data_IF_064685165614
#
_entry.id   IF_064685165614
#
_cell.length_a   1.000
_cell.length_b   1.000
_cell.length_c   1.000
_cell.angle_alpha   90.00
_cell.angle_beta   90.00
_cell.angle_gamma   90.00
#
_symmetry.space_group_name_H-M   'P 1'
#
loop_
_entity.id
_entity.type
_entity.pdbx_description
1 polymer ?
#
# COMPACT_ATOMS: atom_id res chain seq x y z
N UNK A 1 7.06 -16.77 4.24
CA UNK A 1 7.88 -16.54 3.37
C UNK A 1 9.11 -16.38 4.19
N UNK A 2 10.49 -17.04 3.97
CA UNK A 2 11.38 -16.51 4.73
C UNK A 2 12.17 -15.06 3.75
N UNK A 3 12.46 -13.84 4.24
CA UNK A 3 13.11 -12.92 4.01
C UNK A 3 14.28 -11.98 4.93
N UNK A 4 14.76 -11.49 3.81
CA UNK A 4 16.17 -10.80 5.20
C UNK A 4 16.45 -9.13 4.67
N UNK A 5 16.06 -8.92 5.87
CA UNK A 5 15.67 -6.91 6.01
C UNK A 5 16.74 -6.16 5.06
N UNK A 6 17.82 -6.60 4.86
CA UNK A 6 19.13 -5.85 3.90
C UNK A 6 18.69 -6.27 2.90
N UNK A 7 18.30 -7.43 2.10
CA UNK A 7 17.96 -7.70 0.43
C UNK A 7 16.55 -7.16 0.39
N UNK A 8 15.79 -6.89 1.08
CA UNK A 8 14.16 -5.82 0.76
C UNK A 8 14.98 -4.51 0.23
N UNK A 9 15.76 -3.80 1.05
CA UNK A 9 15.81 -2.34 1.38
C UNK A 9 16.96 -2.25 -0.10
N UNK A 10 17.91 -3.81 -0.27
CA UNK A 10 18.43 -3.25 -1.63
C UNK A 10 17.49 -3.18 -2.64
N UNK A 11 16.76 -4.46 -2.72
CA UNK A 11 15.59 -4.05 -3.85
C UNK A 11 14.99 -2.94 -3.87
N UNK A 12 14.34 -2.02 -2.93
CA UNK A 12 13.52 -1.38 -2.98
C UNK A 12 14.34 0.11 -3.40
N UNK A 13 15.62 0.32 -3.66
CA UNK A 13 16.65 0.98 -4.79
C UNK A 13 16.30 0.66 -6.27
N UNK A 14 16.05 -0.45 -6.66
CA UNK A 14 15.88 -0.67 -7.99
C UNK A 14 14.27 0.28 -8.82
N UNK A 15 15.15 -0.16 -9.63
CA UNK A 15 14.11 1.27 -11.03
C UNK A 15 12.49 0.52 -10.60
N UNK A 16 11.36 1.21 -10.42
CA UNK A 16 9.79 1.30 -10.48
C UNK A 16 9.83 0.94 -11.62
N UNK A 17 8.57 -0.40 -11.50
CA UNK A 17 7.73 0.21 -12.79
C UNK A 17 6.58 0.87 -12.85
N UNK A 18 5.97 1.71 -11.72
CA UNK A 18 4.85 2.21 -11.28
C UNK A 18 5.41 3.01 -9.70
N UNK A 19 5.18 4.33 -9.86
CA UNK A 19 5.42 5.09 -8.94
C UNK A 19 4.60 6.34 -8.56
N UNK A 20 4.20 6.49 -7.23
CA UNK A 20 3.78 8.01 -6.99
C UNK A 20 3.07 8.17 -5.64
N UNK A 21 2.47 8.90 -5.58
CA UNK A 21 1.34 9.48 -4.07
C UNK A 21 0.26 9.22 -3.89
N UNK A 22 0.07 8.20 -2.58
CA UNK A 22 -1.21 7.91 -3.10
C UNK A 22 -1.67 7.50 -1.48
N UNK A 23 -2.87 7.86 -1.03
CA UNK A 23 -3.49 8.11 0.31
C UNK A 23 -3.66 6.92 1.05
N UNK A 24 -3.03 6.10 1.65
CA UNK A 24 -2.78 4.97 1.99
C UNK A 24 -3.57 5.24 3.92
N UNK A 25 -4.49 3.78 3.91
CA UNK A 25 -5.21 3.70 5.39
C UNK A 25 -5.20 2.46 5.41
N UNK A 26 -4.51 2.00 6.96
CA UNK A 26 -4.33 0.35 7.28
C UNK A 26 -6.34 0.00 8.01
N UNK A 27 -7.06 -0.67 7.34
CA UNK A 27 -8.24 -1.10 7.68
C UNK A 27 -8.00 -1.35 9.63
N UNK A 28 -9.21 -0.66 10.38
CA UNK A 28 -8.76 -1.12 12.14
C UNK A 28 -9.68 -2.23 12.33
N UNK A 29 -9.03 -3.35 12.77
CA UNK A 29 -9.72 -4.22 13.09
C UNK A 29 -10.19 -4.92 12.03
N UNK A 30 -11.61 -5.70 12.68
CA UNK A 30 -12.67 -6.62 12.08
C UNK A 30 -13.20 -5.56 11.10
N UNK A 31 -13.25 -4.65 10.81
CA UNK A 31 -14.34 -3.10 10.67
C UNK A 31 -14.30 -3.01 9.18
N UNK A 32 -14.32 -3.86 8.56
CA UNK A 32 -14.36 -3.63 6.84
C UNK A 32 -15.27 -2.67 6.32
N UNK A 33 -16.64 -3.02 7.32
CA UNK A 33 -17.88 -2.57 6.77
C UNK A 33 -17.83 -0.87 6.77
N UNK A 34 -17.08 0.29 7.55
CA UNK A 34 -17.33 1.28 7.63
C UNK A 34 -15.59 2.10 7.58
N UNK A 35 -15.12 1.43 6.59
CA UNK A 35 -13.57 2.35 6.67
C UNK A 35 -14.23 3.78 5.67
N UNK A 36 -15.14 4.22 5.56
CA UNK A 36 -15.36 5.62 4.88
C UNK A 36 -15.96 6.78 6.02
N UNK A 37 -16.70 5.66 7.23
CA UNK A 37 -17.20 6.72 7.88
C UNK A 37 -16.26 7.58 8.64
N UNK A 38 -15.05 7.29 9.02
CA UNK A 38 -13.81 7.60 9.46
C UNK A 38 -13.08 7.44 8.84
N UNK A 39 -12.55 8.18 7.70
CA UNK A 39 -11.26 7.93 6.93
C UNK A 39 -9.99 8.59 7.85
N UNK A 40 -8.94 7.87 7.83
CA UNK A 40 -8.14 8.46 8.32
C UNK A 40 -6.90 8.26 7.32
N UNK A 41 -6.30 8.47 6.26
CA UNK A 41 -5.50 8.30 5.28
C UNK A 41 -4.72 8.69 5.70
N UNK A 42 -3.46 8.62 5.49
CA UNK A 42 -1.99 8.88 5.18
C UNK A 42 -1.38 9.20 4.05
N UNK A 43 -1.11 10.09 3.33
CA UNK A 43 -0.58 10.25 2.24
C UNK A 43 0.94 9.49 2.44
N UNK A 44 1.09 8.55 1.64
CA UNK A 44 2.49 8.15 1.25
C UNK A 44 3.02 8.18 -0.29
N UNK A 45 4.46 7.98 -0.31
CA UNK A 45 4.52 7.92 -1.55
C UNK A 45 5.17 6.03 -1.98
N UNK A 46 4.33 5.80 -2.90
CA UNK A 46 4.88 4.37 -3.33
C UNK A 46 5.76 4.05 -4.38
N UNK A 47 6.48 3.26 -4.70
CA UNK A 47 6.94 2.37 -5.45
C UNK A 47 6.55 0.80 -5.70
N UNK A 48 6.34 0.44 -6.96
CA UNK A 48 6.14 -0.68 -7.62
C UNK A 48 7.07 -1.47 -7.94
N UNK A 49 7.87 -2.59 -7.36
CA UNK A 49 9.27 -3.15 -8.23
C UNK A 49 8.78 -4.50 -8.31
N UNK A 50 8.17 -5.51 -9.67
CA UNK A 50 7.92 -6.78 -9.80
C UNK A 50 6.50 -7.12 -8.57
N UNK A 51 6.44 -7.90 -7.74
CA UNK A 51 4.93 -7.67 -6.85
C UNK A 51 5.39 -7.17 -5.50
N UNK A 52 6.26 -6.49 -5.74
CA UNK A 52 6.78 -5.81 -3.77
C UNK A 52 6.71 -4.08 -4.51
N UNK A 53 5.37 -3.88 -3.30
CA UNK A 53 4.79 -2.60 -3.31
C UNK A 53 5.81 -2.11 -2.06
N UNK A 54 6.51 -1.08 -1.95
CA UNK A 54 6.87 -0.37 -1.43
C UNK A 54 6.41 1.18 -1.26
N UNK A 55 6.69 1.43 0.35
CA UNK A 55 5.78 2.93 0.68
C UNK A 55 6.73 3.56 1.39
N UNK A 56 6.57 4.62 1.59
CA UNK A 56 7.92 5.83 1.84
C UNK A 56 6.91 7.13 3.23
N UNK A 57 7.26 7.32 4.20
CA UNK A 57 6.84 8.81 4.47
C UNK A 57 7.10 9.48 3.33
N UNK A 58 6.10 10.73 2.72
CA UNK A 58 6.83 11.98 1.99
C UNK A 58 8.34 12.27 1.95
N UNK A 59 9.40 12.59 1.52
CA UNK A 59 10.45 12.83 1.54
C UNK A 59 11.37 11.91 2.47
N UNK A 60 10.75 10.43 2.44
CA UNK A 60 12.02 9.55 3.21
C UNK A 60 12.62 8.65 2.37
N UNK A 61 13.56 8.39 2.46
CA UNK A 61 14.40 7.86 1.19
C UNK A 61 14.64 6.06 2.12
N UNK A 62 14.50 6.22 3.10
CA UNK A 62 14.21 4.70 3.41
C UNK A 62 12.48 4.05 3.42
N UNK A 63 12.17 2.65 2.89
CA UNK A 63 11.08 2.39 2.89
C UNK A 63 10.48 2.25 4.34
N UNK A 64 8.90 3.27 4.61
CA UNK A 64 8.47 2.52 5.52
C UNK A 64 8.13 1.00 5.98
N UNK A 65 7.88 0.68 4.93
CA UNK A 65 7.52 -1.06 4.62
C UNK A 65 7.01 -1.60 3.13
N UNK A 66 6.93 -2.65 3.50
CA UNK A 66 6.60 -3.34 1.39
C UNK A 66 5.55 -3.95 2.01
N UNK A 67 4.54 -3.98 0.87
CA UNK A 67 3.55 -5.13 0.48
C UNK A 67 4.03 -5.83 -0.30
N UNK A 68 3.37 -7.78 -0.06
CA UNK A 68 4.03 -8.32 -1.42
C UNK A 68 2.19 -8.76 -1.64
N UNK A 69 2.64 -8.38 -2.68
CA UNK A 69 1.29 -8.35 -3.76
C UNK A 69 0.75 -9.89 -4.39
N UNK A 70 2.07 -10.79 -3.81
CA UNK A 70 1.71 -12.38 -4.83
C UNK A 70 -0.01 -12.17 -3.98
N UNK A 71 -0.49 -13.37 -4.81
CA UNK A 71 -2.25 -13.83 -4.75
C UNK A 71 -2.94 -12.51 -3.70
N UNK A 72 -2.61 -10.86 -4.00
CA UNK A 72 -3.50 -9.95 -3.78
C UNK A 72 -4.88 -10.30 -4.40
N UNK A 73 -5.78 -9.55 -3.87
CA UNK A 73 -7.03 -9.60 -4.61
C UNK A 73 -7.28 -7.49 -5.06
N UNK A 74 -7.05 -7.12 -5.82
CA UNK A 74 -7.88 -5.50 -5.67
C UNK A 74 -9.56 -5.48 -5.94
N UNK A 75 -9.73 -4.65 -5.21
CA UNK A 75 -11.23 -4.18 -5.78
C UNK A 75 -11.46 -2.86 -5.98
N UNK A 76 -11.86 -1.99 -6.51
CA UNK A 76 -12.49 -0.86 -6.66
C UNK A 76 -13.64 -0.73 -5.81
N UNK A 77 -13.27 0.73 -4.69
CA UNK A 77 -14.59 1.14 -4.38
C UNK A 77 -15.67 2.03 -4.63
N UNK A 78 -16.61 1.60 -4.55
CA UNK A 78 -17.53 2.65 -4.74
C UNK A 78 -17.48 3.89 -3.92
N UNK A 79 -17.36 5.16 -5.45
CA UNK A 79 -16.96 6.47 -4.80
C UNK A 79 -17.78 7.02 -3.42
N UNK A 80 -17.62 7.57 -2.22
CA UNK A 80 -18.02 7.62 -1.00
C UNK A 80 -18.11 8.84 -1.07
N UNK A 81 -18.87 9.55 -0.49
CA UNK A 81 -18.71 11.34 0.11
C UNK A 81 -17.10 11.81 0.10
N UNK A 82 -16.72 12.51 -0.85
CA UNK A 82 -15.34 13.12 -0.74
C UNK A 82 -14.09 11.88 -1.11
N UNK A 83 -14.34 10.55 -1.44
CA UNK A 83 -12.87 9.94 -1.81
C UNK A 83 -13.48 8.77 -3.28
N UNK A 84 -12.85 9.82 -3.79
CA UNK A 84 -13.02 9.61 -5.38
C UNK A 84 -12.16 8.44 -5.79
N UNK A 85 -12.34 7.58 -6.63
CA UNK A 85 -10.77 6.51 -6.99
C UNK A 85 -10.20 5.74 -6.07
N UNK A 86 -10.69 5.21 -5.02
CA UNK A 86 -10.69 4.24 -4.04
C UNK A 86 -10.63 2.84 -4.25
N UNK A 87 -9.37 2.03 -4.11
CA UNK A 87 -9.62 0.41 -4.41
C UNK A 87 -8.77 0.06 -2.74
N UNK A 88 -9.49 -1.39 -2.48
CA UNK A 88 -8.93 -1.89 -1.66
C UNK A 88 -8.34 -3.44 -1.95
N UNK A 89 -6.83 -3.58 -1.35
CA UNK A 89 -6.15 -4.54 -1.36
C UNK A 89 -6.68 -5.49 -0.40
N UNK A 90 -6.60 -6.71 -1.18
CA UNK A 90 -7.15 -8.20 -0.15
C UNK A 90 -5.90 -9.26 -0.38
N UNK A 91 -5.46 -9.61 1.45
CA UNK A 91 -4.32 -10.86 0.93
C UNK A 91 -4.80 -12.27 1.88
N UNK A 92 -4.88 -13.03 0.72
CA UNK A 92 -5.49 -13.87 1.32
C UNK A 92 -4.54 -14.69 1.94
N UNK A 93 -4.97 -15.02 3.27
CA UNK A 93 -4.43 -15.96 4.15
C UNK A 93 -4.38 -17.70 3.95
#
# INVERSE_FOLDING_TARGET
MRYNDKELVKISESKSELEGILHHMKPQGNEWSDWYQQPCFKERYFKLISNLLYYYRTNETEPLGVLVLENAQIAYERPHHGIPFAFSITFKV
#
